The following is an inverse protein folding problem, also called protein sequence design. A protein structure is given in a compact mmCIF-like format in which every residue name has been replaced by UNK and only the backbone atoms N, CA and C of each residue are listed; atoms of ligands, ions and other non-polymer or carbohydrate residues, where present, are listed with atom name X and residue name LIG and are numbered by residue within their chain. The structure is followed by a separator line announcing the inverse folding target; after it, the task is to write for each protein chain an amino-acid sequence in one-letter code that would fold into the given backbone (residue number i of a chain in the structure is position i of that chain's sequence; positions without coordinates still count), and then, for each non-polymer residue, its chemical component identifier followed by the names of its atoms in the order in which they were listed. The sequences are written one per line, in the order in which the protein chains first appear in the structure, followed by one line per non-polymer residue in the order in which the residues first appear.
data_IF_080886458748
#
_entry.id   IF_080886458748
#
_cell.length_a   1.000
_cell.length_b   1.000
_cell.length_c   1.000
_cell.angle_alpha   90.00
_cell.angle_beta   90.00
_cell.angle_gamma   90.00
#
_symmetry.space_group_name_H-M   'P 1'
#
loop_
_entity.id
_entity.type
_entity.pdbx_description
1 polymer ?
#
# COMPACT_ATOMS: atom_id res chain seq x y z
N UNK A 1 -15.69 29.44 31.33
CA UNK A 1 -16.29 29.39 29.68
C UNK A 1 -15.38 29.23 29.16
N UNK A 2 -13.74 29.56 29.84
CA UNK A 2 -12.27 29.16 28.88
C UNK A 2 -12.11 28.15 29.14
N UNK A 3 -12.50 26.80 29.93
CA UNK A 3 -12.22 25.21 29.72
C UNK A 3 -12.36 24.88 28.25
N UNK A 4 -13.85 25.14 27.69
CA UNK A 4 -14.25 24.58 26.58
C UNK A 4 -13.59 25.21 25.48
N UNK A 5 -13.43 26.88 25.45
CA UNK A 5 -12.88 27.45 24.27
C UNK A 5 -11.42 26.61 23.53
N UNK A 6 -10.71 26.37 25.36
CA UNK A 6 -9.06 25.24 25.22
C UNK A 6 -9.20 24.15 24.07
N UNK A 7 -10.45 23.45 24.84
CA UNK A 7 -10.81 22.12 24.46
C UNK A 7 -11.20 22.23 22.62
N UNK A 8 -11.73 23.11 22.25
CA UNK A 8 -11.86 23.01 20.90
C UNK A 8 -11.00 23.63 19.52
N UNK A 9 -9.56 24.85 20.67
CA UNK A 9 -8.46 24.91 19.80
C UNK A 9 -7.23 23.73 19.82
N UNK A 10 -7.26 22.49 20.78
CA UNK A 10 -6.47 21.81 20.67
C UNK A 10 -7.20 20.28 19.73
N UNK A 11 -8.55 20.21 19.55
CA UNK A 11 -9.12 19.45 18.25
C UNK A 11 -9.28 19.79 17.42
N UNK A 12 -9.14 21.15 17.03
CA UNK A 12 -8.96 21.60 15.57
C UNK A 12 -8.25 21.17 14.47
N UNK A 13 -6.47 21.05 15.39
CA UNK A 13 -5.65 21.22 14.39
C UNK A 13 -5.76 19.06 14.15
N UNK A 14 -6.19 18.56 15.20
CA UNK A 14 -6.05 16.83 14.52
C UNK A 14 -7.67 16.41 13.73
N UNK A 15 -8.46 17.24 13.39
CA UNK A 15 -9.50 17.04 12.43
C UNK A 15 -9.26 17.74 11.20
N UNK A 16 -8.70 18.86 11.56
CA UNK A 16 -8.03 19.22 9.85
C UNK A 16 -6.86 17.92 9.01
N UNK A 17 -5.98 17.55 9.87
CA UNK A 17 -5.44 16.98 9.94
C UNK A 17 -5.67 15.47 9.07
N UNK A 18 -6.57 14.72 9.65
CA UNK A 18 -7.52 13.89 9.38
C UNK A 18 -8.23 13.76 7.95
N UNK A 19 -8.95 14.74 8.35
CA UNK A 19 -9.70 16.07 6.86
C UNK A 19 -8.72 16.13 5.49
N UNK A 20 -7.44 16.70 5.63
CA UNK A 20 -6.35 16.60 4.96
C UNK A 20 -5.85 14.99 4.11
N UNK A 21 -5.59 14.36 5.09
CA UNK A 21 -5.32 12.79 4.88
C UNK A 21 -6.18 12.25 4.16
N UNK A 22 -7.94 11.82 4.56
CA UNK A 22 -8.89 11.39 3.91
C UNK A 22 -9.11 12.26 2.75
N UNK A 23 -9.00 13.23 2.34
CA UNK A 23 -9.37 14.14 1.32
C UNK A 23 -8.39 13.50 0.03
N UNK A 24 -7.35 13.48 0.75
CA UNK A 24 -6.24 12.62 -0.19
C UNK A 24 -6.02 11.96 -0.46
N UNK A 25 -6.42 10.42 0.24
CA UNK A 25 -6.53 9.47 -0.67
C UNK A 25 -8.29 9.56 -1.14
N UNK A 26 -9.23 9.90 -0.84
CA UNK A 26 -10.58 10.20 -1.63
C UNK A 26 -10.16 10.47 -2.42
N UNK A 27 -9.63 11.62 -2.92
CA UNK A 27 -8.90 11.97 -4.15
C UNK A 27 -8.58 11.05 -5.16
N UNK A 28 -7.38 10.16 -4.77
CA UNK A 28 -6.46 9.08 -5.48
C UNK A 28 -7.45 7.94 -6.05
N UNK A 29 -8.36 8.07 -4.70
CA UNK A 29 -9.25 6.73 -5.28
C UNK A 29 -10.35 7.15 -6.14
N UNK A 30 -10.56 7.85 -5.79
CA UNK A 30 -11.73 8.72 -7.53
C UNK A 30 -11.00 9.13 -8.66
N UNK A 31 -9.87 9.92 -8.39
CA UNK A 31 -9.45 10.79 -9.57
C UNK A 31 -7.67 9.88 -9.31
N UNK A 32 -7.29 8.64 -9.69
CA UNK A 32 -5.80 8.37 -9.70
C UNK A 32 -5.42 9.22 -10.85
N UNK A 33 -3.88 9.43 -10.05
CA UNK A 33 -3.62 10.60 -10.97
C UNK A 33 -2.86 9.92 -12.30
N UNK A 34 -2.88 10.69 -13.77
CA UNK A 34 -2.26 10.14 -14.99
C UNK A 34 -1.22 9.30 -14.72
N UNK A 35 -0.24 9.42 -14.17
CA UNK A 35 0.72 8.73 -13.94
C UNK A 35 0.35 7.33 -13.41
N UNK A 36 -0.82 6.90 -12.83
CA UNK A 36 -1.04 5.55 -12.19
C UNK A 36 -1.88 5.12 -13.44
N UNK A 37 -2.43 5.55 -14.20
CA UNK A 37 -3.38 5.33 -15.25
C UNK A 37 -2.15 4.25 -16.21
N UNK A 38 -1.17 5.50 -16.30
CA UNK A 38 -0.22 4.89 -17.30
C UNK A 38 0.62 3.85 -16.98
N UNK A 39 0.98 3.87 -15.65
CA UNK A 39 2.16 2.39 -15.59
C UNK A 39 1.12 1.31 -14.98
N UNK A 40 -0.58 1.29 -15.54
CA UNK A 40 -1.80 0.27 -14.89
C UNK A 40 -1.53 -0.29 -16.23
N UNK A 41 -1.51 0.55 -17.21
CA UNK A 41 -1.52 0.06 -18.95
C UNK A 41 -0.31 -0.72 -19.23
N UNK A 42 0.78 0.21 -19.11
CA UNK A 42 2.37 -0.37 -19.05
C UNK A 42 2.58 -1.76 -18.57
N UNK A 43 2.14 -1.92 -17.70
CA UNK A 43 1.93 -3.19 -16.50
C UNK A 43 0.98 -4.60 -17.65
N UNK A 44 0.00 -4.07 -18.34
CA UNK A 44 -0.79 -4.86 -19.05
C UNK A 44 -0.23 -5.27 -20.39
N UNK A 45 0.08 -4.23 -20.92
CA UNK A 45 0.84 -4.17 -21.89
C UNK A 45 2.17 -5.12 -22.18
N UNK A 46 2.83 -5.17 -20.97
CA UNK A 46 3.77 -6.26 -20.71
C UNK A 46 3.55 -7.56 -20.45
N UNK A 47 2.20 -7.75 -19.42
CA UNK A 47 1.66 -9.18 -19.77
C UNK A 47 1.27 -10.07 -21.02
N UNK A 48 0.49 -8.69 -22.04
CA UNK A 48 0.60 -9.09 -23.01
C UNK A 48 2.07 -9.88 -23.90
N UNK A 49 2.76 -9.00 -23.93
CA UNK A 49 4.11 -9.38 -24.44
C UNK A 49 4.34 -10.40 -24.25
N UNK A 50 3.93 -10.88 -22.41
CA UNK A 50 4.77 -12.36 -22.77
C UNK A 50 4.04 -12.94 -22.92
N UNK A 51 2.75 -13.03 -23.27
CA UNK A 51 2.00 -13.64 -23.64
C UNK A 51 2.15 -14.56 -24.91
N UNK A 52 3.27 -13.65 -26.10
CA UNK A 52 3.37 -13.73 -27.56
C UNK A 52 4.58 -14.18 -28.31
N UNK A 53 5.39 -14.00 -26.76
CA UNK A 53 6.78 -14.35 -26.80
C UNK A 53 7.14 -15.19 -26.49
N UNK A 54 8.09 -16.36 -27.01
CA UNK A 54 8.38 -18.07 -26.09
C UNK A 54 9.31 -17.67 -25.44
N UNK A 55 9.94 -18.70 -24.52
CA UNK A 55 11.03 -18.18 -23.70
C UNK A 55 11.35 -16.99 -22.70
N UNK A 56 10.05 -16.30 -22.57
CA UNK A 56 10.22 -15.13 -21.66
C UNK A 56 9.41 -15.56 -20.32
N UNK A 57 8.99 -16.59 -20.15
CA UNK A 57 8.33 -16.88 -18.89
C UNK A 57 9.37 -16.76 -17.62
N UNK A 58 10.39 -17.02 -17.48
CA UNK A 58 11.74 -17.28 -16.33
C UNK A 58 11.99 -15.70 -16.38
N UNK A 59 11.93 -14.22 -17.37
CA UNK A 59 12.36 -13.26 -17.34
C UNK A 59 10.84 -12.52 -15.90
N UNK A 60 10.04 -13.03 -16.66
CA UNK A 60 8.30 -12.65 -16.47
C UNK A 60 8.23 -13.09 -14.46
N UNK A 61 8.62 -13.95 -14.28
CA UNK A 61 8.83 -14.48 -12.89
C UNK A 61 9.60 -14.24 -12.45
N UNK A 62 10.78 -13.35 -12.39
CA UNK A 62 11.69 -13.14 -12.04
C UNK A 62 11.30 -11.56 -12.05
N UNK A 63 10.54 -10.72 -12.41
CA UNK A 63 9.94 -9.32 -12.85
C UNK A 63 9.01 -9.30 -11.20
N UNK A 64 8.30 -10.57 -11.86
CA UNK A 64 6.86 -10.51 -10.56
C UNK A 64 7.94 -10.91 -8.85
N UNK A 65 8.69 -11.61 -8.86
CA UNK A 65 9.84 -11.94 -7.44
C UNK A 65 10.37 -10.48 -7.02
N UNK A 66 10.73 -9.98 -7.85
CA UNK A 66 11.38 -8.54 -7.63
C UNK A 66 10.19 -7.31 -7.03
N UNK A 67 8.79 -7.24 -7.57
CA UNK A 67 8.17 -6.59 -7.43
C UNK A 67 7.49 -7.26 -5.66
N UNK A 68 7.50 -8.47 -5.54
CA UNK A 68 7.14 -9.50 -4.37
C UNK A 68 7.68 -9.08 -3.62
N UNK A 69 9.80 -9.00 -3.89
CA UNK A 69 10.50 -8.45 -2.60
C UNK A 69 10.61 -7.15 -2.00
N UNK A 70 10.17 -5.90 -3.03
CA UNK A 70 9.34 -4.48 -2.71
C UNK A 70 8.32 -4.67 -1.79
N UNK A 71 7.50 -5.36 -2.09
CA UNK A 71 6.31 -5.37 -1.60
C UNK A 71 6.73 -5.78 0.32
N UNK A 72 7.24 -6.81 0.49
CA UNK A 72 7.60 -7.96 1.57
C UNK A 72 8.45 -6.68 2.42
N UNK A 73 9.41 -6.26 1.52
CA UNK A 73 10.74 -4.74 2.19
C UNK A 73 9.80 -3.69 2.62
N UNK A 74 9.02 -2.88 1.95
CA UNK A 74 7.93 -2.03 2.76
C UNK A 74 6.86 -2.79 3.64
N UNK A 75 6.31 -3.80 3.60
CA UNK A 75 5.73 -4.35 4.76
C UNK A 75 6.95 -4.68 5.85
N UNK A 76 7.71 -5.33 5.70
CA UNK A 76 8.81 -5.25 6.77
C UNK A 76 9.04 -3.63 7.78
N UNK A 77 9.08 -2.88 6.51
CA UNK A 77 9.71 -1.38 7.21
C UNK A 77 8.50 -0.66 7.99
N UNK A 78 7.11 -0.67 7.70
CA UNK A 78 5.50 -0.17 8.00
C UNK A 78 5.94 -1.44 10.04
N UNK A 79 6.01 -2.51 9.62
CA UNK A 79 5.92 -3.18 10.47
C UNK A 79 7.23 -2.87 11.67
N UNK A 80 8.23 -2.88 11.31
CA UNK A 80 9.40 -1.71 12.86
C UNK A 80 8.93 -0.77 12.88
N UNK A 81 8.14 0.54 12.28
CA UNK A 81 7.86 1.60 12.63
C UNK A 81 6.85 1.63 13.26
N UNK A 82 5.95 0.70 12.94
CA UNK A 82 4.56 0.65 13.51
C UNK A 82 5.31 0.01 15.31
N UNK A 83 6.10 -1.17 15.24
CA UNK A 83 6.83 -1.66 16.63
C UNK A 83 7.21 -0.52 17.26
N UNK A 84 8.14 -0.08 16.68
CA UNK A 84 8.77 1.31 17.22
C UNK A 84 7.96 2.10 17.78
N UNK A 85 6.83 2.83 17.33
CA UNK A 85 6.13 3.83 17.44
C UNK A 85 5.35 3.67 18.89
N UNK A 86 4.62 2.22 18.72
CA UNK A 86 3.98 1.58 19.84
C UNK A 86 4.55 1.26 20.78
N UNK A 87 6.16 1.07 20.88
CA UNK A 87 7.21 0.92 22.20
C UNK A 87 7.59 2.42 22.27
N UNK A 88 7.60 3.26 21.92
CA UNK A 88 7.98 4.58 22.26
C UNK A 88 6.38 4.85 22.95
N UNK A 89 5.07 4.69 22.52
CA UNK A 89 4.07 5.62 23.58
C UNK A 89 3.59 4.70 24.67
N UNK A 90 4.37 3.21 24.79
CA UNK A 90 3.78 2.38 25.95
C UNK A 90 4.99 2.90 27.08
N UNK A 91 6.48 3.58 26.55
CA UNK A 91 7.50 4.20 27.55
C UNK A 91 7.24 4.97 28.15
N UNK A 92 8.45 5.20 29.12
CA UNK A 92 8.35 6.91 30.03
C UNK A 92 8.13 8.13 29.49
N UNK A 93 7.99 7.96 27.62
CA UNK A 93 8.21 8.85 27.32
C UNK A 93 6.84 9.26 26.97
N UNK A 94 5.58 8.44 27.70
CA UNK A 94 4.47 8.77 27.14
C UNK A 94 4.06 9.77 28.58
N UNK A 95 4.59 9.80 29.93
CA UNK A 95 4.57 10.31 31.00
C UNK A 95 4.63 12.43 30.56
N UNK A 96 5.31 12.66 29.51
CA UNK A 96 5.26 13.77 29.21
C UNK A 96 4.70 13.89 27.40
N UNK A 97 4.11 13.05 27.44
CA UNK A 97 2.90 13.05 25.99
C UNK A 97 1.89 13.24 26.80
N UNK A 98 1.11 12.40 27.27
CA UNK A 98 -0.05 12.54 28.04
C UNK A 98 -0.44 14.06 28.69
N UNK A 99 0.73 15.12 28.50
CA UNK A 99 0.20 16.10 28.91
C UNK A 99 -0.04 17.11 27.42
N UNK A 100 -0.01 16.69 26.59
CA UNK A 100 0.12 17.06 25.06
C UNK A 100 -0.95 15.86 24.20
N UNK A 101 -2.47 16.00 24.59
CA UNK A 101 -3.86 14.73 24.06
C UNK A 101 -2.75 14.76 22.36
N UNK A 102 -2.50 16.15 21.85
CA UNK A 102 -2.37 16.70 20.82
C UNK A 102 -1.70 15.52 19.46
N UNK A 103 -0.37 15.55 20.86
CA UNK A 103 0.72 14.49 19.94
C UNK A 103 -0.02 13.06 20.51
N UNK A 104 -0.70 13.13 21.44
CA UNK A 104 -0.82 11.01 21.48
C UNK A 104 -1.76 10.49 20.44
N UNK A 105 -2.79 11.93 20.07
CA UNK A 105 -3.57 11.56 18.66
C UNK A 105 -2.90 11.39 17.38
N UNK A 106 -1.95 12.38 17.32
CA UNK A 106 -1.16 12.50 16.03
C UNK A 106 -0.30 11.13 15.61
N UNK A 107 0.11 10.69 17.12
CA UNK A 107 0.79 9.20 17.20
C UNK A 107 0.38 7.93 17.14
N UNK A 108 -1.03 8.21 17.16
CA UNK A 108 -2.25 7.14 17.03
C UNK A 108 -2.32 7.00 15.43
N UNK A 109 -2.69 7.93 14.97
CA UNK A 109 -3.07 8.32 13.54
C UNK A 109 -1.92 8.19 12.56
N UNK A 110 -0.38 7.70 12.99
CA UNK A 110 0.62 7.57 12.07
C UNK A 110 1.03 6.09 12.58
N UNK A 111 0.80 5.44 13.59
CA UNK A 111 0.38 3.90 13.58
C UNK A 111 -0.46 3.62 12.68
N UNK A 112 -1.83 4.16 12.79
CA UNK A 112 -3.38 3.56 11.81
C UNK A 112 -2.58 3.44 10.43
N UNK A 113 -1.69 4.54 10.11
CA UNK A 113 -1.54 4.63 9.02
C UNK A 113 -0.35 3.56 8.46
N UNK A 114 0.60 3.49 9.42
CA UNK A 114 1.91 1.88 9.11
C UNK A 114 1.05 0.92 9.07
N UNK A 115 -0.21 0.25 10.23
CA UNK A 115 -1.11 -0.60 10.12
C UNK A 115 -1.27 -0.61 8.94
N UNK A 116 -1.96 0.56 8.08
CA UNK A 116 -2.62 -0.19 6.71
C UNK A 116 -1.77 -0.06 5.79
N UNK A 117 -0.53 0.74 5.84
CA UNK A 117 0.37 0.34 4.97
C UNK A 117 0.90 -1.00 4.75
N UNK A 118 1.23 -1.62 5.74
CA UNK A 118 1.45 -2.92 5.93
C UNK A 118 0.17 -4.08 5.43
N UNK A 119 -0.43 -3.94 5.94
CA UNK A 119 -2.40 -4.47 4.99
C UNK A 119 -2.41 -4.51 3.91
N UNK A 120 -1.89 -2.96 2.89
CA UNK A 120 -1.90 -2.96 2.27
C UNK A 120 -0.73 -3.45 0.87
N UNK A 121 0.11 -3.73 1.79
CA UNK A 121 1.42 -4.45 1.21
C UNK A 121 1.52 -5.78 1.27
N UNK A 122 0.65 -6.90 2.17
CA UNK A 122 0.54 -7.89 2.01
C UNK A 122 -0.71 -8.50 1.10
N UNK A 123 -1.30 -7.27 0.93
CA UNK A 123 -2.41 -7.58 -0.20
C UNK A 123 -1.97 -7.38 -1.71
N UNK A 124 -0.68 -6.70 -1.81
CA UNK A 124 -0.13 -6.61 -2.94
C UNK A 124 0.70 -7.83 -3.21
N UNK A 125 1.13 -8.20 -2.14
CA UNK A 125 2.14 -9.46 -2.70
C UNK A 125 0.88 -10.42 -2.80
N UNK A 126 0.12 -10.73 -2.00
CA UNK A 126 -0.96 -11.75 -2.40
C UNK A 126 -1.20 -11.95 -4.20
N UNK A 127 -1.22 -10.54 -4.41
CA UNK A 127 -2.11 -10.04 -5.55
C UNK A 127 -0.69 -10.60 -7.03
N UNK A 128 0.40 -10.08 -6.26
CA UNK A 128 1.84 -10.72 -7.13
C UNK A 128 2.19 -12.27 -7.27
N UNK A 129 1.64 -13.18 -6.16
CA UNK A 129 1.36 -14.23 -6.71
C UNK A 129 0.97 -14.77 -7.07
N UNK A 130 -0.37 -14.58 -7.44
CA UNK A 130 -1.26 -14.91 -8.08
C UNK A 130 -0.93 -14.65 -9.73
N UNK A 131 -0.28 -13.59 -9.90
CA UNK A 131 -0.14 -13.14 -11.51
C UNK A 131 1.04 -13.86 -11.62
N UNK A 132 2.19 -14.31 -10.75
CA UNK A 132 2.65 -14.99 -10.55
C UNK A 132 2.71 -16.53 -11.34
N UNK A 133 1.75 -16.76 -10.62
CA UNK A 133 1.10 -18.54 -11.38
C UNK A 133 0.92 -18.45 -12.68
N UNK A 134 -0.18 -17.94 -13.26
CA UNK A 134 -0.10 -17.11 -14.68
C UNK A 134 0.74 -17.01 -15.28
N UNK A 135 2.01 -16.63 -15.31
CA UNK A 135 3.08 -15.66 -15.81
C UNK A 135 4.02 -16.81 -15.85
N UNK A 136 4.22 -17.87 -14.62
CA UNK A 136 5.14 -19.25 -14.76
C UNK A 136 4.35 -20.16 -15.71
N UNK A 137 3.21 -20.24 -16.16
CA UNK A 137 2.95 -21.07 -16.73
C UNK A 137 3.11 -21.30 -18.28
N UNK A 138 3.90 -22.34 -19.22
CA UNK A 138 4.19 -22.50 -20.55
C UNK A 138 3.17 -21.60 -21.47
N UNK A 139 3.86 -20.52 -22.19
CA UNK A 139 2.89 -19.95 -23.25
C UNK A 139 1.91 -20.87 -24.03
N UNK A 140 2.76 -21.59 -24.69
CA UNK A 140 1.89 -22.21 -25.58
C UNK A 140 0.66 -23.29 -24.55
N UNK A 141 0.74 -23.02 -23.17
CA UNK A 141 -0.22 -23.80 -22.39
C UNK A 141 -1.78 -23.50 -22.70
N UNK A 142 -2.86 -24.11 -22.59
CA UNK A 142 -4.17 -23.74 -22.85
C UNK A 142 -5.03 -23.32 -21.74
N UNK A 143 -3.84 -23.74 -20.86
CA UNK A 143 -4.37 -23.33 -18.80
C UNK A 143 -4.14 -21.71 -18.67
N UNK A 144 -2.72 -21.33 -19.74
CA UNK A 144 -2.38 -19.83 -19.53
C UNK A 144 -3.24 -19.59 -20.13
N UNK A 145 -3.89 -19.42 -20.98
CA UNK A 145 -4.88 -18.49 -22.49
C UNK A 145 -5.78 -18.72 -21.10
N UNK A 146 -6.53 -19.58 -20.65
CA UNK A 146 -7.77 -19.27 -19.93
C UNK A 146 -7.73 -18.55 -18.39
N UNK A 147 -6.83 -18.60 -18.31
CA UNK A 147 -6.44 -18.08 -16.88
C UNK A 147 -5.78 -16.29 -16.92
N UNK A 148 -5.71 -16.45 -17.99
CA UNK A 148 -5.05 -14.39 -18.34
C UNK A 148 -6.25 -13.67 -17.52
N UNK A 149 -7.48 -13.99 -17.65
CA UNK A 149 -8.76 -13.30 -17.01
C UNK A 149 -8.76 -13.01 -15.77
N UNK A 150 -7.82 -13.89 -15.04
CA UNK A 150 -7.41 -13.76 -13.57
C UNK A 150 -6.40 -13.19 -13.47
N UNK A 151 -5.43 -13.91 -14.38
CA UNK A 151 -4.04 -12.50 -14.25
C UNK A 151 -4.06 -11.22 -14.36
N UNK A 152 -4.88 -10.49 -14.92
CA UNK A 152 -4.67 -9.18 -15.64
C UNK A 152 -5.80 -8.52 -14.49
N UNK A 153 -6.57 -8.86 -13.78
CA UNK A 153 -7.19 -8.15 -12.53
C UNK A 153 -6.03 -8.12 -11.38
N UNK A 154 -6.00 -8.98 -11.28
CA UNK A 154 -4.47 -9.44 -10.54
C UNK A 154 -3.45 -8.45 -9.79
N UNK A 155 -2.81 -8.49 -11.53
CA UNK A 155 -1.59 -7.23 -11.55
C UNK A 155 -2.10 -5.85 -11.48
N UNK A 156 -3.15 -6.00 -11.99
CA UNK A 156 -3.98 -4.58 -11.63
C UNK A 156 -4.16 -3.82 -10.07
N UNK A 157 -5.10 -4.84 -9.18
CA UNK A 157 -5.13 -4.90 -7.78
C UNK A 157 -3.46 -4.41 -7.36
N UNK A 158 -2.47 -5.88 -7.11
CA UNK A 158 -1.24 -5.44 -6.97
C UNK A 158 -0.59 -4.20 -7.07
N UNK A 159 -0.29 -3.69 -8.10
CA UNK A 159 -0.46 -2.38 -8.53
C UNK A 159 -0.64 -1.31 -7.72
N UNK A 160 -1.95 -1.39 -7.88
CA UNK A 160 -2.76 -0.39 -6.53
C UNK A 160 -2.49 -0.41 -5.32
N UNK A 161 -2.86 -1.57 -4.85
CA UNK A 161 -2.11 -1.93 -3.46
C UNK A 161 -0.75 -1.74 -3.14
N UNK A 162 -0.01 -1.99 -3.91
CA UNK A 162 1.21 -1.55 -3.58
C UNK A 162 1.73 0.03 -3.43
N UNK A 163 1.28 0.78 -4.97
CA UNK A 163 1.11 2.26 -4.74
C UNK A 163 0.24 2.84 -3.21
N UNK A 164 -0.52 2.18 -2.54
CA UNK A 164 -1.42 2.61 -2.04
C UNK A 164 -0.57 2.62 -0.30
N UNK A 165 0.12 1.41 -0.87
CA UNK A 165 0.98 0.92 0.73
C UNK A 165 2.37 2.37 0.65
N UNK A 166 2.89 2.15 0.06
CA UNK A 166 3.80 3.32 -0.42
C UNK A 166 3.58 4.97 -0.33
N UNK A 167 1.98 4.91 -0.29
CA UNK A 167 1.28 6.67 0.47
C UNK A 167 0.89 6.70 1.45
N UNK A 168 1.03 5.65 2.40
CA UNK A 168 0.78 5.51 3.83
C UNK A 168 1.93 5.61 4.52
N UNK A 169 3.06 5.01 4.10
CA UNK A 169 4.48 5.60 4.50
C UNK A 169 4.95 7.06 4.76
#
# INVERSE_FOLDING_TARGET
MGCVVGMYAQIWPLVLTIAMVAGYFLKQFFWPAPATRKHEQLRLDWLQSLTTTAQTEVLGVQTIRNSLMSCTMTATTATLAFMGGVTLLHGDGLAQVERQHILYWHALAVLLLLGLAFITSMLAARQWHHAGFVVGMPVASPQRQQRLEVGQPSLRRAGRYYAASLRLM
#
